data_IF_289400924211
#
_entry.id   IF_289400924211
#
_cell.length_a   1.000
_cell.length_b   1.000
_cell.length_c   1.000
_cell.angle_alpha   90.00
_cell.angle_beta   90.00
_cell.angle_gamma   90.00
#
_symmetry.space_group_name_H-M   'P 1'
#
loop_
_entity.id
_entity.type
_entity.pdbx_description
1 polymer ?
#
# COMPACT_ATOMS: atom_id res chain seq x y z
N UNK A 1 -2.61 12.05 -17.13
CA UNK A 1 -1.46 12.38 -17.13
C UNK A 1 -0.66 11.90 -16.08
N UNK A 2 -0.02 11.78 -14.75
CA UNK A 2 0.22 11.25 -13.53
C UNK A 2 0.06 9.60 -14.22
N UNK A 3 -1.17 8.66 -14.36
CA UNK A 3 -1.06 7.53 -14.68
C UNK A 3 -0.23 6.99 -15.48
N UNK A 4 -0.09 7.57 -16.63
CA UNK A 4 1.08 7.27 -17.63
C UNK A 4 1.95 7.07 -17.41
N UNK A 5 2.40 8.34 -16.42
CA UNK A 5 4.14 8.95 -16.30
C UNK A 5 4.18 7.51 -15.21
N UNK A 6 3.23 7.16 -14.47
CA UNK A 6 3.32 5.54 -13.20
C UNK A 6 3.99 4.57 -14.52
N UNK A 7 3.15 4.47 -15.03
CA UNK A 7 3.10 2.54 -15.57
C UNK A 7 4.23 2.18 -15.99
N UNK A 8 5.55 3.02 -16.61
CA UNK A 8 6.56 2.19 -16.57
C UNK A 8 7.83 1.97 -15.32
N UNK A 9 7.43 2.97 -14.61
CA UNK A 9 8.03 2.55 -13.37
C UNK A 9 7.50 1.49 -12.31
N UNK A 10 6.22 1.43 -12.35
CA UNK A 10 5.78 0.02 -12.15
C UNK A 10 6.38 -1.19 -12.22
N UNK A 11 5.97 -0.98 -14.15
CA UNK A 11 6.77 -2.50 -14.68
C UNK A 11 8.54 -2.84 -13.82
N UNK A 12 9.01 -1.60 -14.22
CA UNK A 12 10.11 -2.16 -13.99
C UNK A 12 10.64 -1.72 -12.47
N UNK A 13 9.91 -2.00 -11.77
CA UNK A 13 10.13 -1.91 -10.41
C UNK A 13 10.71 -3.29 -9.89
N UNK A 14 12.17 -2.95 -9.13
CA UNK A 14 12.46 -4.27 -8.78
C UNK A 14 11.98 -5.23 -8.24
N UNK A 15 10.96 -4.88 -7.34
CA UNK A 15 9.79 -5.80 -6.48
C UNK A 15 8.79 -6.81 -7.70
N UNK A 16 8.65 -6.08 -8.52
CA UNK A 16 7.47 -6.95 -9.30
C UNK A 16 7.04 -7.55 -9.54
N UNK A 17 8.51 -8.99 -9.76
CA UNK A 17 8.83 -10.14 -9.43
C UNK A 17 7.96 -10.83 -8.56
N UNK A 18 8.44 -10.06 -7.42
CA UNK A 18 8.16 -10.77 -6.17
C UNK A 18 6.82 -10.25 -6.20
N UNK A 19 5.89 -9.27 -6.32
CA UNK A 19 4.55 -9.11 -6.79
C UNK A 19 3.65 -10.38 -7.67
N UNK A 20 4.15 -10.46 -8.45
CA UNK A 20 4.17 -11.56 -9.40
C UNK A 20 4.48 -12.77 -8.70
N UNK A 21 4.60 -13.26 -7.94
CA UNK A 21 5.29 -14.51 -7.83
C UNK A 21 4.55 -14.68 -5.99
N UNK A 22 3.94 -13.67 -5.43
CA UNK A 22 3.40 -13.92 -3.94
C UNK A 22 2.04 -13.49 -3.94
N UNK A 23 1.22 -14.09 -3.04
CA UNK A 23 -0.21 -13.33 -2.49
C UNK A 23 -0.36 -12.02 -2.62
N UNK A 24 1.09 -11.00 -2.97
CA UNK A 24 0.78 -9.67 -2.65
C UNK A 24 0.44 -8.43 -3.49
N UNK A 25 0.54 -9.25 -4.95
CA UNK A 25 0.06 -8.91 -6.54
C UNK A 25 -1.67 -8.69 -6.12
N UNK A 26 -2.33 -10.29 -5.40
CA UNK A 26 -3.64 -10.49 -5.35
C UNK A 26 -4.07 -9.09 -4.38
N UNK A 27 -3.83 -8.76 -2.87
CA UNK A 27 -3.70 -8.27 -1.61
C UNK A 27 -3.25 -6.46 -2.71
N UNK A 28 -2.31 -6.38 -3.12
CA UNK A 28 -2.23 -5.05 -3.96
C UNK A 28 -3.96 -4.44 -4.90
N UNK A 29 -4.03 -5.80 -5.46
CA UNK A 29 -5.47 -5.98 -7.05
C UNK A 29 -6.72 -5.19 -5.81
N UNK A 30 -6.72 -6.11 -4.85
CA UNK A 30 -8.03 -6.20 -4.35
C UNK A 30 -7.98 -4.95 -3.60
N UNK A 31 -7.14 -4.49 -2.97
CA UNK A 31 -7.05 -3.23 -2.13
C UNK A 31 -6.85 -1.81 -3.04
N UNK A 32 -6.31 -1.89 -4.26
CA UNK A 32 -6.69 -0.94 -4.96
C UNK A 32 -7.53 -0.71 -5.81
N UNK A 33 -8.12 -1.65 -5.93
CA UNK A 33 -10.05 -1.86 -6.26
C UNK A 33 -10.67 -1.08 -5.39
N UNK A 34 -10.66 -1.78 -4.06
CA UNK A 34 -11.25 -1.35 -2.84
C UNK A 34 -11.16 0.46 -3.21
N UNK A 35 -9.91 1.08 -3.23
CA UNK A 35 -9.43 2.48 -3.19
C UNK A 35 -9.98 3.54 -4.06
N UNK A 36 -9.92 2.84 -5.27
CA UNK A 36 -10.14 3.27 -6.65
C UNK A 36 -11.88 3.27 -6.40
N UNK A 37 -12.92 2.25 -6.29
CA UNK A 37 -14.36 2.73 -5.62
C UNK A 37 -14.81 3.61 -5.08
N UNK A 38 -13.94 3.72 -3.93
CA UNK A 38 -13.80 4.64 -2.57
C UNK A 38 -14.00 5.89 -3.82
N UNK A 39 -13.04 6.36 -4.17
CA UNK A 39 -12.70 7.13 -4.68
C UNK A 39 -13.74 7.27 -5.92
N UNK A 40 -14.09 7.07 -6.59
CA UNK A 40 -15.34 6.92 -7.51
C UNK A 40 -16.83 7.06 -7.23
N UNK A 41 -16.78 6.66 -5.86
CA UNK A 41 -18.26 6.61 -4.81
C UNK A 41 -17.76 7.99 -4.25
N UNK A 42 -17.46 8.65 -3.65
CA UNK A 42 -16.97 9.98 -3.87
C UNK A 42 -17.27 11.08 -4.59
N UNK A 43 -16.35 10.67 -5.61
CA UNK A 43 -16.68 11.35 -6.95
C UNK A 43 -18.14 11.54 -7.43
N UNK A 44 -18.83 10.46 -7.32
CA UNK A 44 -20.12 9.99 -7.48
C UNK A 44 -20.75 10.87 -6.93
N UNK A 45 -21.10 11.02 -5.51
CA UNK A 45 -22.11 12.14 -4.05
C UNK A 45 -21.43 13.51 -4.39
N UNK A 46 -20.37 13.68 -5.45
CA UNK A 46 -20.11 15.15 -5.82
C UNK A 46 -21.39 16.01 -6.84
N UNK A 47 -21.30 14.79 -7.57
CA UNK A 47 -21.63 15.05 -8.85
C UNK A 47 -23.49 14.27 -8.89
N UNK A 48 -23.78 14.04 -8.23
CA UNK A 48 -25.16 13.43 -7.20
C UNK A 48 -25.29 12.52 -8.28
N UNK A 49 -24.89 11.41 -8.89
CA UNK A 49 -24.77 9.61 -9.36
C UNK A 49 -25.20 8.98 -8.64
N UNK A 50 -26.16 8.29 -9.39
CA UNK A 50 -26.56 6.86 -8.87
C UNK A 50 -25.44 6.11 -8.08
N UNK A 51 -25.14 5.47 -8.91
CA UNK A 51 -23.53 4.73 -8.73
C UNK A 51 -22.97 4.69 -7.17
N UNK A 52 -23.00 6.15 -6.67
CA UNK A 52 -22.22 6.23 -5.70
C UNK A 52 -22.64 5.89 -4.62
N UNK A 53 -23.58 5.39 -4.19
CA UNK A 53 -23.73 4.61 -2.96
C UNK A 53 -23.47 2.79 -3.28
N UNK A 54 -23.66 1.98 -4.46
CA UNK A 54 -23.31 0.96 -4.53
C UNK A 54 -21.57 0.52 -4.94
N UNK A 55 -21.15 1.95 -5.59
CA UNK A 55 -19.49 1.84 -5.51
C UNK A 55 -19.09 2.21 -4.07
N UNK A 56 -19.78 2.60 -3.16
CA UNK A 56 -19.27 3.16 -1.64
C UNK A 56 -19.24 1.58 -0.86
N UNK A 57 -20.79 1.41 -1.40
CA UNK A 57 -20.54 0.14 -0.34
C UNK A 57 -19.57 -1.08 -0.45
N UNK A 58 -19.40 -1.57 -2.37
CA UNK A 58 -18.17 -2.35 -2.65
C UNK A 58 -16.68 -2.07 -2.54
N UNK A 59 -16.86 -0.28 -2.22
CA UNK A 59 -15.08 -0.30 -1.56
C UNK A 59 -15.48 -0.40 -0.08
N UNK A 60 -16.12 -0.48 0.67
CA UNK A 60 -16.07 -1.21 1.88
C UNK A 60 -16.18 -2.54 1.89
N UNK A 61 -16.64 -3.96 1.29
CA UNK A 61 -16.54 -5.25 0.93
C UNK A 61 -14.92 -5.22 0.61
N UNK A 62 -14.51 -4.71 -0.69
CA UNK A 62 -13.20 -5.09 -0.70
C UNK A 62 -12.29 -5.08 0.49
N UNK A 63 -12.37 -3.29 1.06
CA UNK A 63 -11.53 -2.91 1.60
C UNK A 63 -11.37 -3.94 2.78
N UNK A 64 -12.55 -4.04 3.42
CA UNK A 64 -13.01 -5.05 4.62
C UNK A 64 -12.29 -6.71 4.61
N UNK A 65 -12.28 -7.33 2.70
CA UNK A 65 -11.75 -8.61 2.83
C UNK A 65 -10.54 -8.36 2.88
N UNK A 66 -10.09 -6.94 2.40
CA UNK A 66 -8.19 -6.80 2.63
C UNK A 66 -7.88 -7.58 3.75
N UNK A 67 -8.78 -7.06 5.25
CA UNK A 67 -8.11 -7.30 6.52
C UNK A 67 -8.24 -8.56 7.17
N UNK A 68 -8.67 -9.17 6.12
CA UNK A 68 -8.77 -10.93 6.54
C UNK A 68 -8.08 -11.46 5.58
N UNK A 69 -7.51 -10.66 4.27
CA UNK A 69 -6.12 -11.14 3.42
C UNK A 69 -4.91 -11.43 4.38
N UNK A 70 -4.25 -10.38 4.92
CA UNK A 70 -3.48 -10.06 6.03
C UNK A 70 -3.97 -8.92 6.67
N UNK A 71 -3.44 -9.38 7.81
CA UNK A 71 -3.31 -8.00 9.27
C UNK A 71 -3.12 -7.10 9.12
N UNK A 72 -1.65 -6.92 8.05
CA UNK A 72 -1.63 -5.21 8.20
C UNK A 72 -2.33 -4.69 7.33
N UNK A 73 -3.23 -4.93 6.14
CA UNK A 73 -3.95 -4.16 5.64
C UNK A 73 -4.55 -3.33 5.94
N UNK A 74 -4.94 -3.32 7.13
CA UNK A 74 -5.53 -2.31 7.99
C UNK A 74 -5.09 -1.09 7.85
N UNK A 75 -4.00 -1.08 7.74
CA UNK A 75 -3.29 -0.10 7.51
C UNK A 75 -3.59 0.84 6.04
N UNK A 76 -3.97 0.21 4.95
CA UNK A 76 -4.49 0.80 4.18
C UNK A 76 -5.82 1.27 4.73
N UNK A 77 -6.04 1.57 5.80
CA UNK A 77 -7.39 2.41 5.91
C UNK A 77 -6.95 4.26 6.40
N UNK A 78 -6.04 4.40 5.97
CA UNK A 78 -4.71 5.30 5.66
C UNK A 78 -5.03 5.76 4.68
N UNK A 79 -5.26 5.31 3.73
CA UNK A 79 -5.21 5.69 2.40
C UNK A 79 -6.24 5.90 2.07
N UNK A 80 -7.41 4.76 2.98
CA UNK A 80 -8.71 5.22 2.54
C UNK A 80 -9.42 6.87 2.88
N UNK A 81 -8.65 7.02 4.33
CA UNK A 81 -8.66 8.28 4.64
C UNK A 81 -8.45 9.36 4.05
N UNK A 82 -7.14 9.31 3.60
CA UNK A 82 -6.61 10.36 2.16
C UNK A 82 -7.55 10.48 0.96
N UNK A 83 -8.11 8.69 0.50
CA UNK A 83 -8.81 9.73 -0.38
C UNK A 83 -10.49 10.26 -0.18
N UNK A 84 -11.17 10.07 1.02
CA UNK A 84 -11.92 10.51 1.78
C UNK A 84 -11.82 11.96 2.24
N UNK A 85 -10.57 12.76 2.54
CA UNK A 85 -9.83 13.96 2.87
C UNK A 85 -9.99 14.66 1.92
N UNK A 86 -9.31 13.99 0.90
CA UNK A 86 -9.17 14.37 -0.74
C UNK A 86 -10.49 14.77 -1.34
N UNK A 87 -11.04 14.38 -1.27
CA UNK A 87 -12.54 14.00 -1.87
C UNK A 87 -13.52 15.10 -0.88
N UNK A 88 -13.27 15.31 0.28
CA UNK A 88 -14.34 15.93 0.85
C UNK A 88 -15.61 15.33 1.21
N UNK A 89 -15.86 14.20 1.40
CA UNK A 89 -16.81 12.80 1.55
C UNK A 89 -16.67 12.41 1.90
N UNK A 90 -17.40 12.66 3.13
CA UNK A 90 -17.04 11.13 4.63
C UNK A 90 -18.72 10.50 4.10
N UNK A 91 -19.64 10.77 2.88
CA UNK A 91 -20.46 9.66 3.39
C UNK A 91 -20.42 8.50 2.48
N UNK A 92 -19.64 8.78 1.14
CA UNK A 92 -18.56 7.71 0.73
C UNK A 92 -18.18 6.76 1.79
N UNK A 93 -17.03 7.27 2.89
CA UNK A 93 -16.07 6.42 4.10
C UNK A 93 -17.49 5.90 4.66
N UNK A 94 -18.12 6.21 5.33
CA UNK A 94 -19.51 6.02 5.84
C UNK A 94 -19.91 4.73 5.46
N UNK A 95 -20.17 4.72 3.99
CA UNK A 95 -20.51 3.53 3.12
C UNK A 95 -19.54 2.35 3.09
N UNK A 96 -18.51 2.84 2.84
CA UNK A 96 -17.04 1.74 3.06
C UNK A 96 -17.03 1.49 4.09
N UNK A 97 -17.03 2.23 5.09
CA UNK A 97 -16.93 1.85 6.68
C UNK A 97 -18.23 0.21 7.07
N UNK A 98 -19.67 0.76 6.06
CA UNK A 98 -20.50 -0.37 6.78
C UNK A 98 -20.13 -1.20 5.73
N UNK A 99 -20.05 -0.98 4.51
CA UNK A 99 -19.39 -2.56 3.95
C UNK A 99 -18.55 -3.21 4.44
N UNK A 100 -17.50 -2.58 4.90
CA UNK A 100 -16.53 -3.33 5.36
C UNK A 100 -16.86 -3.78 6.68
N UNK A 101 -17.52 -3.19 8.00
CA UNK A 101 -18.12 -3.95 9.06
C UNK A 101 -19.05 -5.33 8.60
N UNK A 102 -19.86 -5.17 6.90
CA UNK A 102 -20.51 -6.70 6.78
C UNK A 102 -19.94 -7.82 6.86
N UNK A 103 -18.60 -7.54 5.84
CA UNK A 103 -17.40 -8.69 6.18
C UNK A 103 -17.14 -8.84 7.58
N UNK A 104 -16.31 -8.18 8.49
CA UNK A 104 -15.74 -8.33 9.48
C UNK A 104 -17.22 -9.08 10.49
N UNK A 105 -18.43 -8.72 10.35
CA UNK A 105 -20.24 -9.68 10.35
C UNK A 105 -19.98 -11.11 10.37
N UNK A 106 -19.95 -10.86 8.78
CA UNK A 106 -19.79 -12.42 8.41
C UNK A 106 -18.87 -12.92 8.67
N UNK A 107 -17.70 -12.83 8.96
CA UNK A 107 -16.45 -14.00 9.76
C UNK A 107 -16.46 -13.89 10.68
N UNK A 108 -17.38 -12.98 12.15
CA UNK A 108 -17.45 -13.25 12.44
C UNK A 108 -18.59 -14.38 13.13
N UNK A 109 -19.75 -14.16 12.68
CA UNK A 109 -21.07 -14.77 12.64
C UNK A 109 -20.10 -16.42 11.76
N UNK A 110 -19.50 -16.12 11.20
CA UNK A 110 -18.91 -17.87 10.72
C UNK A 110 -17.89 -18.28 11.64
N UNK A 111 -18.10 -18.05 12.85
CA UNK A 111 -17.00 -17.93 14.22
C UNK A 111 -15.61 -17.95 14.48
N UNK A 112 -15.14 -17.19 13.54
CA UNK A 112 -13.73 -16.30 13.05
C UNK A 112 -14.15 -14.56 13.60
N UNK A 113 -13.46 -14.17 14.97
CA UNK A 113 -13.11 -13.36 15.22
C UNK A 113 -11.36 -12.63 15.07
N UNK A 114 -11.70 -11.20 14.19
CA UNK A 114 -10.23 -11.33 13.81
C UNK A 114 -9.36 -10.63 14.77
N UNK A 115 -9.45 -10.50 15.88
CA UNK A 115 -8.71 -9.97 17.19
C UNK A 115 -7.95 -11.21 17.46
N UNK A 116 -8.65 -12.13 18.19
CA UNK A 116 -8.59 -13.96 18.42
C UNK A 116 -7.37 -13.84 17.57
N UNK A 117 -7.73 -13.88 16.13
CA UNK A 117 -6.59 -14.97 14.92
C UNK A 117 -5.34 -13.71 14.83
N UNK A 118 -5.27 -12.58 14.81
CA UNK A 118 -4.31 -11.39 14.92
C UNK A 118 -3.49 -11.82 16.38
N UNK A 119 -4.05 -11.93 17.79
CA UNK A 119 -3.01 -12.24 18.84
C UNK A 119 -2.28 -14.06 18.40
N UNK A 120 -3.28 -14.84 18.45
CA UNK A 120 -2.40 -16.06 17.93
C UNK A 120 -1.65 -16.07 17.00
N UNK A 121 -1.61 -15.22 15.65
CA UNK A 121 -0.23 -14.96 14.74
C UNK A 121 0.79 -14.22 15.78
N UNK A 122 0.25 -13.76 16.41
CA UNK A 122 1.87 -12.60 17.02
C UNK A 122 2.31 -13.62 17.95
N UNK A 123 1.49 -14.54 18.63
CA UNK A 123 2.03 -16.11 19.60
C UNK A 123 2.73 -16.23 18.90
N UNK A 124 2.51 -17.15 17.39
CA UNK A 124 3.38 -18.08 16.86
C UNK A 124 4.37 -17.43 15.82
N UNK A 125 3.99 -16.27 15.98
CA UNK A 125 5.46 -15.49 15.34
C UNK A 125 6.37 -15.32 16.65
N UNK A 126 6.50 -15.05 17.90
CA UNK A 126 7.05 -15.27 18.45
C UNK A 126 7.94 -16.67 19.39
N UNK A 127 7.16 -17.33 18.78
CA UNK A 127 7.07 -18.96 19.20
C UNK A 127 7.91 -19.32 18.16
N UNK A 128 8.43 -19.27 17.48
CA UNK A 128 9.57 -19.48 16.18
C UNK A 128 10.58 -18.71 15.76
N UNK A 129 10.27 -17.84 14.55
CA UNK A 129 11.52 -17.30 13.67
C UNK A 129 11.83 -15.75 14.44
N UNK A 130 10.52 -15.28 15.15
CA UNK A 130 11.38 -14.32 15.81
C UNK A 130 12.32 -14.04 16.57
N UNK A 131 13.01 -15.50 17.41
CA UNK A 131 13.94 -15.41 17.76
C UNK A 131 15.34 -15.47 17.45
N UNK A 132 15.26 -15.60 16.44
CA UNK A 132 16.68 -15.45 15.50
C UNK A 132 16.68 -14.32 14.58
N UNK A 133 15.96 -13.66 15.12
CA UNK A 133 15.44 -12.13 13.71
C UNK A 133 15.51 -10.84 14.70
N UNK A 134 16.19 -10.21 15.24
CA UNK A 134 16.36 -8.64 16.47
C UNK A 134 15.66 -8.01 15.70
N UNK A 135 14.65 -7.30 16.68
CA UNK A 135 13.68 -6.02 16.36
C UNK A 135 14.97 -5.05 16.01
N UNK A 136 15.66 -4.78 16.84
CA UNK A 136 16.83 -3.88 16.47
C UNK A 136 17.65 -3.72 15.37
N UNK A 137 17.69 -4.94 14.58
CA UNK A 137 18.12 -5.24 13.39
C UNK A 137 17.05 -4.57 12.33
N UNK A 138 16.02 -5.59 12.31
CA UNK A 138 14.92 -5.55 11.51
C UNK A 138 13.66 -4.03 11.25
N UNK A 139 14.11 -3.37 12.30
CA UNK A 139 13.45 -1.76 12.73
C UNK A 139 14.34 -1.08 10.80
N UNK A 140 15.33 -1.22 10.82
CA UNK A 140 15.99 -0.85 9.29
C UNK A 140 16.26 -1.00 8.51
N UNK A 141 16.36 -2.50 8.60
CA UNK A 141 16.91 -3.78 7.49
C UNK A 141 15.09 -4.01 6.77
N UNK A 142 14.22 -3.41 7.59
CA UNK A 142 13.07 -3.62 6.75
C UNK A 142 12.81 -1.93 5.47
N UNK A 143 13.26 -1.14 6.58
CA UNK A 143 13.12 0.15 5.55
C UNK A 143 14.33 0.25 4.32
N UNK A 144 15.19 -0.59 4.09
CA UNK A 144 16.26 -0.62 3.91
C UNK A 144 15.88 -1.37 2.41
N UNK A 145 15.39 -2.87 2.79
CA UNK A 145 15.21 -3.40 1.99
C UNK A 145 13.86 -3.46 1.43
N UNK A 146 12.57 -2.13 1.43
CA UNK A 146 12.02 -1.80 0.97
C UNK A 146 12.00 -0.60 -0.15
N UNK A 147 13.43 0.17 0.34
CA UNK A 147 13.79 1.06 -0.75
C UNK A 147 14.40 0.55 -2.04
N UNK A 148 15.43 -0.74 -1.74
CA UNK A 148 15.69 -2.04 -2.46
C UNK A 148 14.57 -2.60 -3.31
N UNK A 149 13.66 -2.80 -3.17
CA UNK A 149 12.25 -3.18 -3.51
C UNK A 149 11.75 -2.21 -4.78
N UNK A 150 11.27 -1.05 -4.24
CA UNK A 150 10.95 0.26 -4.97
C UNK A 150 11.82 0.87 -5.65
N UNK A 151 13.07 0.53 -5.97
CA UNK A 151 14.35 0.84 -6.48
C UNK A 151 14.57 2.65 -6.72
N UNK A 152 15.32 2.95 -7.00
CA UNK A 152 16.37 4.52 -7.04
C UNK A 152 15.15 5.37 -7.83
N UNK A 153 14.31 5.55 -8.58
CA UNK A 153 13.05 6.40 -9.31
C UNK A 153 12.02 6.70 -7.86
N UNK A 154 11.50 5.90 -7.22
CA UNK A 154 11.01 6.21 -5.86
C UNK A 154 11.44 6.71 -4.67
N UNK A 155 12.94 6.32 -4.77
CA UNK A 155 13.67 7.29 -3.76
C UNK A 155 13.64 8.51 -3.62
N UNK A 156 14.25 8.60 -5.41
CA UNK A 156 14.39 9.83 -6.04
C UNK A 156 13.21 10.66 -6.08
N UNK A 157 11.42 10.59 -6.29
CA UNK A 157 10.98 10.77 -6.69
C UNK A 157 10.16 11.37 -4.66
N UNK A 158 10.72 10.25 -3.72
CA UNK A 158 10.00 10.85 -2.35
C UNK A 158 10.80 12.39 -1.93
N UNK A 159 11.84 11.87 -2.16
CA UNK A 159 12.98 12.94 -1.71
C UNK A 159 11.87 14.58 -2.69
N UNK A 160 11.89 14.57 -3.63
CA UNK A 160 10.89 15.67 -4.39
C UNK A 160 9.61 15.64 -3.61
N UNK A 161 8.71 14.87 -3.58
CA UNK A 161 7.41 14.81 -2.92
C UNK A 161 7.36 15.89 -1.57
N UNK A 162 8.72 15.07 -0.66
CA UNK A 162 9.02 15.52 0.31
C UNK A 162 9.35 17.57 0.71
N UNK A 163 10.04 17.64 -0.28
CA UNK A 163 10.77 19.01 -0.73
C UNK A 163 9.26 19.60 -1.36
N UNK A 164 7.93 19.34 -1.77
CA UNK A 164 7.47 19.99 -2.34
C UNK A 164 5.99 20.14 -1.10
N UNK A 165 6.19 18.77 0.08
CA UNK A 165 4.80 18.98 0.90
C UNK A 165 4.17 19.86 1.07
N UNK A 166 5.60 21.36 1.70
CA UNK A 166 4.83 22.45 1.69
C UNK A 166 3.94 23.07 0.88
N UNK A 167 3.71 23.10 -0.43
CA UNK A 167 2.95 23.64 -1.12
C UNK A 167 2.09 23.32 -1.98
N UNK A 168 1.00 22.42 -0.72
CA UNK A 168 -0.25 21.94 -0.42
C UNK A 168 -0.51 20.66 -0.36
N UNK A 169 0.27 19.98 0.65
CA UNK A 169 0.74 18.18 0.78
C UNK A 169 -1.36 17.82 0.50
N UNK A 170 -2.51 18.38 1.11
CA UNK A 170 -3.60 18.42 1.55
C UNK A 170 -4.41 18.06 0.11
N UNK A 171 -3.85 19.26 -0.87
CA UNK A 171 -4.49 19.38 -1.78
C UNK A 171 -4.13 18.70 -3.13
N UNK A 172 -3.05 17.91 -3.01
CA UNK A 172 -2.08 17.35 -4.20
C UNK A 172 -2.55 15.67 -3.84
N UNK A 173 -3.49 15.22 -4.82
CA UNK A 173 -3.39 13.80 -4.55
C UNK A 173 -2.26 12.44 -4.48
N UNK A 174 -1.10 13.10 -5.54
CA UNK A 174 -0.07 11.93 -5.48
C UNK A 174 0.93 12.48 -4.10
N UNK A 175 0.63 13.23 -3.31
CA UNK A 175 1.54 13.94 -2.15
C UNK A 175 0.64 13.21 -1.01
N UNK A 176 -0.77 13.35 -0.96
CA UNK A 176 -1.11 12.75 -0.08
C UNK A 176 -1.20 11.16 -0.01
N UNK A 177 -1.45 10.84 -0.90
CA UNK A 177 -1.45 9.23 -0.96
C UNK A 177 0.14 8.59 -0.73
N UNK A 178 1.23 9.34 -1.32
CA UNK A 178 2.00 9.48 -0.90
C UNK A 178 2.59 9.31 0.59
N UNK A 179 2.07 10.31 0.45
CA UNK A 179 2.67 10.46 2.52
C UNK A 179 1.74 9.33 3.33
N UNK A 180 0.56 9.09 3.18
CA UNK A 180 -0.39 7.79 3.33
C UNK A 180 0.47 6.55 4.05
N UNK A 181 0.94 6.36 2.20
CA UNK A 181 1.87 5.04 1.96
C UNK A 181 2.86 5.06 3.13
N UNK A 182 3.94 6.31 2.80
CA UNK A 182 4.85 6.24 4.09
C UNK A 182 4.25 6.05 5.47
N UNK A 183 3.42 6.47 5.97
CA UNK A 183 2.98 6.12 7.19
C UNK A 183 2.30 5.00 7.30
N UNK A 184 1.77 4.48 6.48
CA UNK A 184 1.47 3.20 6.70
C UNK A 184 2.87 2.12 6.69
N UNK A 185 4.01 2.26 5.78
CA UNK A 185 5.26 1.88 5.96
C UNK A 185 5.60 1.77 7.53
N UNK A 186 5.85 3.55 8.00
CA UNK A 186 6.47 3.32 9.06
C UNK A 186 5.69 2.49 10.53
N UNK A 187 4.47 3.00 10.49
CA UNK A 187 4.17 2.35 11.19
C UNK A 187 3.79 0.95 11.35
N UNK A 188 3.94 -0.29 10.20
CA UNK A 188 4.34 -1.20 10.26
C UNK A 188 5.75 -1.61 10.89
N UNK A 189 6.41 -0.97 10.08
CA UNK A 189 7.85 -0.94 10.96
C UNK A 189 7.72 -0.99 12.20
N UNK A 190 7.23 0.26 13.09
CA UNK A 190 7.44 0.54 14.43
C UNK A 190 6.50 -0.15 15.47
N UNK A 191 5.08 -0.43 14.86
CA UNK A 191 4.81 -2.08 15.25
C UNK A 191 5.18 -3.24 15.75
N UNK A 192 6.34 -3.52 14.61
CA UNK A 192 6.69 -4.45 14.59
C UNK A 192 5.95 -6.11 14.06
N UNK A 193 4.65 -5.11 13.23
CA UNK A 193 3.85 -6.01 12.70
C UNK A 193 4.36 -6.49 11.35
N UNK A 194 5.27 -6.49 10.69
CA UNK A 194 6.59 -6.75 9.71
C UNK A 194 7.99 -7.22 9.85
N UNK A 195 7.89 -7.45 10.80
CA UNK A 195 9.33 -7.41 11.39
C UNK A 195 9.92 -8.50 10.58
N UNK A 196 10.70 -8.68 9.99
CA UNK A 196 11.73 -9.44 9.16
C UNK A 196 10.98 -10.51 7.91
N UNK A 197 9.65 -9.54 7.65
CA UNK A 197 9.05 -10.39 6.57
C UNK A 197 9.09 -9.01 5.49
N UNK A 198 9.65 -8.60 5.70
CA UNK A 198 10.04 -7.28 4.73
C UNK A 198 8.92 -7.43 3.08
N UNK A 199 9.69 -8.39 2.53
CA UNK A 199 10.09 -9.64 1.35
C UNK A 199 8.67 -9.55 0.93
N UNK A 200 7.89 -10.07 1.63
CA UNK A 200 6.97 -10.48 1.59
C UNK A 200 5.43 -9.67 2.08
N UNK A 201 5.39 -8.86 2.64
CA UNK A 201 4.63 -8.06 3.61
C UNK A 201 4.25 -6.32 2.89
N UNK A 202 5.31 -5.88 2.87
CA UNK A 202 5.78 -4.69 2.87
C UNK A 202 5.10 -4.59 1.41
N UNK A 203 4.90 -4.81 0.06
CA UNK A 203 4.93 -4.80 -1.41
C UNK A 203 3.53 -3.75 -1.48
N UNK A 204 2.17 -4.36 -1.05
CA UNK A 204 1.02 -4.05 -1.19
C UNK A 204 0.92 -2.58 -0.61
N UNK A 205 1.96 -2.10 0.60
CA UNK A 205 2.53 -0.75 0.48
C UNK A 205 3.77 0.25 -0.36
N UNK A 206 4.33 -0.67 -0.33
CA UNK A 206 5.48 -0.26 -1.82
C UNK A 206 4.73 0.42 -2.61
N UNK A 207 4.02 -0.64 -3.44
CA UNK A 207 3.09 0.18 -4.44
C UNK A 207 2.35 1.57 -4.40
N UNK A 208 2.22 1.83 -3.70
CA UNK A 208 1.27 2.84 -3.44
C UNK A 208 2.52 4.10 -3.04
N UNK A 209 4.04 4.16 -3.17
CA UNK A 209 4.75 4.88 -3.23
C UNK A 209 5.47 5.33 -4.73
N UNK A 210 4.78 4.50 -5.61
CA UNK A 210 4.74 4.43 -7.40
C UNK A 210 4.25 5.83 -8.18
N UNK A 211 2.95 5.95 -7.62
CA UNK A 211 2.43 7.21 -8.06
C UNK A 211 3.43 8.69 -7.60
N UNK A 212 4.42 8.73 -6.53
CA UNK A 212 5.15 10.45 -6.99
C UNK A 212 6.39 10.14 -8.40
N UNK A 213 6.67 9.09 -8.50
CA UNK A 213 7.43 8.98 -9.58
C UNK A 213 7.09 10.19 -11.12
N UNK A 214 5.50 10.44 -10.88
CA UNK A 214 4.89 11.38 -11.73
C UNK A 214 5.63 12.46 -11.42
N UNK A 215 5.96 13.19 -10.66
CA UNK A 215 7.22 13.86 -9.66
C UNK A 215 8.69 14.04 -10.68
N UNK A 216 9.07 13.30 -11.03
CA UNK A 216 10.08 13.31 -11.49
C UNK A 216 10.19 14.09 -12.72
N UNK A 217 11.26 14.93 -13.26
CA UNK A 217 11.28 15.98 -14.08
C UNK A 217 11.07 15.02 -15.84
N UNK A 218 10.47 15.38 -16.89
CA UNK A 218 10.27 14.92 -17.54
C UNK A 218 11.32 14.86 -18.68
N UNK A 219 12.64 15.39 -18.85
CA UNK A 219 13.52 15.66 -19.27
C UNK A 219 14.76 14.00 -18.46
N UNK A 220 14.42 14.04 -17.67
CA UNK A 220 15.53 12.83 -16.97
C UNK A 220 14.64 11.63 -16.46
N UNK A 221 13.38 11.50 -17.26
CA UNK A 221 12.83 10.22 -16.72
C UNK A 221 13.27 8.65 -17.42
N UNK A 222 14.02 9.08 -18.66
CA UNK A 222 14.34 7.82 -19.63
C UNK A 222 15.47 7.49 -19.04
N UNK A 223 16.11 8.22 -17.88
CA UNK A 223 17.58 7.77 -17.32
C UNK A 223 16.92 7.66 -15.66
N UNK A 224 15.78 7.75 -15.15
CA UNK A 224 15.34 7.25 -13.78
C UNK A 224 14.95 5.71 -13.95
N UNK A 225 14.30 5.44 -15.70
CA UNK A 225 13.99 4.17 -16.23
C UNK A 225 14.99 3.41 -16.52
N UNK A 226 16.14 3.86 -17.08
CA UNK A 226 17.31 2.59 -16.90
C UNK A 226 17.96 2.49 -15.86
N UNK A 227 17.74 3.64 -14.56
CA UNK A 227 18.35 2.84 -13.44
C UNK A 227 17.37 2.07 -12.40
N UNK A 228 16.47 2.26 -13.07
CA UNK A 228 15.44 0.95 -12.19
C UNK A 228 15.27 0.20 -13.01
N UNK A 229 15.25 -0.72 -14.39
CA UNK A 229 15.78 -1.69 -14.90
C UNK A 229 17.01 -2.28 -14.34
N UNK A 230 17.66 -1.65 -14.48
CA UNK A 230 19.13 -1.92 -14.10
C UNK A 230 19.02 -2.50 -12.41
N UNK A 231 18.89 -1.67 -11.52
CA UNK A 231 18.61 -2.26 -10.02
C UNK A 231 17.55 -3.57 -10.02
N UNK A 232 16.27 -3.54 -10.69
CA UNK A 232 16.01 -4.56 -10.95
C UNK A 232 16.64 -5.84 -11.53
N UNK A 233 17.40 -5.82 -12.00
CA UNK A 233 18.08 -6.96 -12.74
C UNK A 233 19.40 -7.04 -12.01
N UNK A 234 19.60 -6.21 -11.53
CA UNK A 234 20.89 -6.47 -9.75
C UNK A 234 19.77 -7.62 -8.99
N UNK A 235 18.90 -6.68 -8.53
CA UNK A 235 18.26 -7.57 -7.91
C UNK A 235 17.72 -8.72 -7.69
N UNK A 236 17.02 -8.84 -8.81
CA UNK A 236 16.74 -10.10 -9.53
C UNK A 236 17.75 -11.20 -9.98
N UNK A 237 18.94 -10.86 -10.17
CA UNK A 237 19.98 -11.91 -10.48
C UNK A 237 21.04 -12.12 -9.40
N UNK A 238 21.47 -11.15 -8.36
CA UNK A 238 22.75 -11.05 -7.86
C UNK A 238 21.76 -11.93 -6.53
N UNK A 239 20.80 -11.28 -5.87
CA UNK A 239 20.31 -11.80 -4.83
C UNK A 239 19.65 -12.95 -4.60
N UNK A 240 19.98 -14.00 -3.77
CA UNK A 240 19.61 -15.51 -3.64
C UNK A 240 17.80 -14.89 -2.64
N UNK A 241 16.79 -14.83 -3.61
CA UNK A 241 15.85 -14.81 -2.99
C UNK A 241 14.92 -15.99 -2.82
N UNK A 242 15.15 -16.72 -1.69
CA UNK A 242 14.38 -17.67 -1.24
C UNK A 242 12.69 -17.57 -1.18
N UNK A 243 12.03 -18.33 -2.17
CA UNK A 243 10.76 -18.08 -2.01
C UNK A 243 10.14 -19.80 -1.56
#
# INVERSE_FOLDING_TARGET
EAARAVLPFAVLTPGAVWIGVSADGLFAGVTATGLALLALSARGFTDGRRYAVPAGVAAGLLLGFGIFLSYGLVLLGLLAVAVAVLARQWRAAALAIAGALVVVGLFAWAGFWWLDGYHLVVERYYQGVALVRPYSYWVWADLAAVTVALGPAVVAALRRGVAGAGRGLLSDPVLLLGAAALLAIVFADVSGLSKAETERIWLPFGVWLLPLTALLPRPGRRWWLAAQAATALAVNHLLLTGW
#
